data_IF_262328544997
#
_entry.id   IF_262328544997
#
_cell.length_a   1.000
_cell.length_b   1.000
_cell.length_c   1.000
_cell.angle_alpha   90.00
_cell.angle_beta   90.00
_cell.angle_gamma   90.00
#
_symmetry.space_group_name_H-M   'P 1'
#
loop_
_entity.id
_entity.type
_entity.pdbx_description
1 polymer ?
#
# COMPACT_ATOMS: atom_id res chain seq x y z
N UNK A 1 10.70 18.97 -3.34
CA UNK A 1 10.91 18.04 -4.55
C UNK A 1 9.38 17.40 -4.55
N UNK A 2 8.98 17.74 -5.92
CA UNK A 2 7.61 16.93 -6.36
C UNK A 2 7.30 15.98 -6.61
N UNK A 3 7.24 15.66 -5.09
CA UNK A 3 7.43 13.63 -5.62
C UNK A 3 5.63 13.41 -6.22
N UNK A 4 5.32 13.46 -7.13
CA UNK A 4 4.28 12.65 -7.56
C UNK A 4 3.02 12.03 -6.20
N UNK A 5 1.93 12.22 -6.19
CA UNK A 5 0.37 11.93 -5.44
C UNK A 5 0.81 10.64 -4.99
N UNK A 6 1.02 9.84 -4.00
CA UNK A 6 1.49 8.44 -3.87
C UNK A 6 0.39 7.69 -4.04
N UNK A 7 -0.82 8.71 -3.80
CA UNK A 7 -2.05 7.68 -4.33
C UNK A 7 -2.52 7.69 -5.64
N UNK A 8 -1.91 8.47 -6.46
CA UNK A 8 -2.04 8.36 -7.83
C UNK A 8 -0.76 7.17 -8.42
N UNK A 9 0.26 7.45 -7.92
CA UNK A 9 0.98 6.20 -8.26
C UNK A 9 0.35 4.85 -7.19
N UNK A 10 -0.16 4.92 -6.22
CA UNK A 10 -0.86 3.69 -6.44
C UNK A 10 -1.79 3.06 -7.34
N UNK A 11 -2.41 3.99 -7.49
CA UNK A 11 -4.15 3.71 -8.67
C UNK A 11 -3.20 3.07 -10.19
N UNK A 12 -1.99 3.69 -10.59
CA UNK A 12 -1.39 3.25 -11.48
C UNK A 12 -1.20 1.99 -11.33
N UNK A 13 -0.15 1.36 -10.24
CA UNK A 13 0.02 0.24 -9.75
C UNK A 13 -1.17 -0.91 -9.98
N UNK A 14 -2.25 -0.25 -9.30
CA UNK A 14 -3.61 -1.14 -9.34
C UNK A 14 -3.68 -1.41 -10.67
N UNK A 15 -3.60 -0.42 -11.29
CA UNK A 15 -4.13 -0.56 -13.09
C UNK A 15 -3.62 -1.70 -13.97
N UNK A 16 -2.21 -1.42 -13.91
CA UNK A 16 -0.85 -2.00 -14.49
C UNK A 16 -0.84 -3.67 -14.12
N UNK A 17 -0.76 -3.94 -12.77
CA UNK A 17 -0.14 -5.08 -12.14
C UNK A 17 -1.68 -5.68 -11.53
N UNK A 18 -1.82 -7.18 -12.36
CA UNK A 18 -2.66 -8.19 -12.25
C UNK A 18 -2.24 -8.79 -10.34
N UNK A 19 -2.20 -7.59 -9.47
CA UNK A 19 -1.75 -7.83 -8.16
C UNK A 19 -2.24 -9.11 -7.31
N UNK A 20 -1.45 -10.09 -7.40
CA UNK A 20 -1.25 -12.00 -6.69
C UNK A 20 -2.38 -11.06 -5.40
N UNK A 21 -3.33 -12.01 -5.53
CA UNK A 21 -4.16 -12.19 -4.54
C UNK A 21 -3.18 -13.09 -3.49
N UNK A 22 -3.20 -13.11 -2.01
CA UNK A 22 -2.17 -14.13 -1.16
C UNK A 22 -2.41 -15.56 -1.08
N UNK A 23 -2.94 -16.18 -0.48
CA UNK A 23 -3.13 -17.82 -0.48
C UNK A 23 -3.90 -17.36 0.46
N UNK A 24 -4.75 -16.44 0.92
CA UNK A 24 -6.41 -16.37 1.67
C UNK A 24 -7.08 -15.53 0.20
N UNK A 25 -6.50 -15.38 -0.70
CA UNK A 25 -7.42 -14.32 -1.25
C UNK A 25 -7.46 -12.60 -1.55
N UNK A 26 -6.60 -12.31 -0.09
CA UNK A 26 -6.57 -11.05 -0.28
C UNK A 26 -5.89 -10.06 -0.72
N UNK A 27 -6.40 -8.92 -0.97
CA UNK A 27 -5.06 -8.38 -1.85
C UNK A 27 -4.09 -7.76 -1.53
N UNK A 28 -2.94 -7.11 -1.41
CA UNK A 28 -1.82 -6.27 -0.99
C UNK A 28 -2.37 -4.91 -0.23
N UNK A 29 -3.68 -4.62 -0.57
CA UNK A 29 -4.30 -3.29 0.16
C UNK A 29 -4.90 -3.65 1.59
N UNK A 30 -5.69 -4.99 1.48
CA UNK A 30 -6.45 -5.86 2.81
C UNK A 30 -5.22 -6.01 3.93
N UNK A 31 -3.47 -6.38 3.01
CA UNK A 31 -2.82 -6.94 4.02
C UNK A 31 -2.10 -5.45 4.40
N UNK A 32 -2.31 -4.30 4.08
CA UNK A 32 -1.96 -3.90 3.95
C UNK A 32 -2.63 -2.98 5.68
N UNK A 33 -4.30 -2.93 5.60
CA UNK A 33 -4.84 -2.90 6.12
C UNK A 33 -4.05 -3.19 7.49
N UNK A 34 -4.54 -4.89 7.37
CA UNK A 34 -4.21 -5.64 8.31
C UNK A 34 -2.84 -4.87 9.29
N UNK A 35 -1.52 -5.03 8.41
CA UNK A 35 0.09 -4.43 8.82
C UNK A 35 -0.26 -2.92 9.87
N UNK A 36 -1.42 -2.18 9.39
CA UNK A 36 -1.49 -1.05 9.83
C UNK A 36 -2.37 -1.27 11.44
N UNK A 37 -3.13 -2.38 11.40
CA UNK A 37 -3.61 -2.35 13.04
C UNK A 37 -2.61 -3.02 13.88
N UNK A 38 -1.93 -3.55 13.24
CA UNK A 38 -0.44 -4.15 14.37
C UNK A 38 0.66 -2.89 15.16
N UNK A 39 0.69 -2.78 13.88
CA UNK A 39 1.74 -1.95 13.49
C UNK A 39 2.26 -0.49 13.98
N UNK A 40 0.29 -0.05 14.19
CA UNK A 40 0.17 1.60 14.42
C UNK A 40 0.46 2.49 13.27
N UNK A 41 0.44 1.72 11.74
CA UNK A 41 0.53 2.40 11.15
C UNK A 41 -1.08 3.03 10.38
N UNK A 42 -1.51 3.29 11.31
CA UNK A 42 -3.33 4.22 10.89
C UNK A 42 -3.18 5.43 10.79
N UNK A 43 -4.05 5.78 10.05
CA UNK A 43 -4.50 7.53 9.46
C UNK A 43 -4.48 7.94 10.78
N UNK A 44 -5.13 7.63 12.16
CA UNK A 44 -5.54 8.00 13.40
C UNK A 44 -3.84 8.38 13.75
N UNK A 45 -2.90 7.68 13.59
CA UNK A 45 -1.96 7.98 14.54
C UNK A 45 -0.11 8.08 13.88
N UNK A 46 -1.02 8.06 12.26
CA UNK A 46 0.08 8.84 11.42
C UNK A 46 -0.51 9.94 10.55
N UNK A 47 0.10 10.91 9.95
CA UNK A 47 -0.03 11.54 8.80
C UNK A 47 -0.17 11.53 7.86
N UNK A 48 -1.39 11.95 7.10
CA UNK A 48 -2.25 11.02 5.96
C UNK A 48 -1.25 11.43 4.83
N UNK A 49 -0.24 11.82 4.61
CA UNK A 49 0.92 11.86 3.82
C UNK A 49 1.64 10.46 4.20
N UNK A 50 2.18 10.39 5.38
CA UNK A 50 2.86 9.41 5.76
C UNK A 50 2.30 8.20 5.84
N UNK A 51 0.80 7.71 5.38
CA UNK A 51 0.16 6.73 5.39
C UNK A 51 0.04 6.57 3.92
N UNK A 52 0.03 7.51 3.20
CA UNK A 52 -0.18 7.49 1.77
C UNK A 52 1.16 6.89 1.01
N UNK A 53 2.04 6.72 1.29
CA UNK A 53 3.72 6.63 0.79
C UNK A 53 3.94 5.30 2.04
N UNK A 54 3.73 4.98 2.80
CA UNK A 54 4.01 3.37 3.36
C UNK A 54 3.06 3.01 3.02
N UNK A 55 1.60 2.85 2.50
CA UNK A 55 0.72 2.43 1.69
C UNK A 55 1.11 1.72 -0.14
N UNK A 56 1.86 2.95 -0.68
CA UNK A 56 2.28 2.63 -1.95
C UNK A 56 4.00 1.52 -1.66
N UNK A 57 4.38 1.97 -0.73
CA UNK A 57 5.91 1.15 -0.31
C UNK A 57 5.72 -0.27 -0.01
N UNK A 58 4.83 -0.38 0.93
CA UNK A 58 4.12 -1.89 1.46
C UNK A 58 3.80 -2.67 0.05
N UNK A 59 2.83 -2.28 -0.94
CA UNK A 59 2.16 -2.59 -2.38
C UNK A 59 3.04 -2.72 -3.02
N UNK A 60 4.02 -1.62 -3.48
CA UNK A 60 5.38 -1.69 -4.48
C UNK A 60 6.24 -2.99 -3.93
N UNK A 61 6.66 -2.93 -2.71
CA UNK A 61 7.49 -4.09 -2.06
C UNK A 61 6.99 -5.33 -2.54
N UNK A 62 5.54 -5.53 -2.15
CA UNK A 62 4.91 -7.02 -2.71
C UNK A 62 5.20 -7.67 -3.47
N UNK A 63 4.91 -6.35 -4.64
CA UNK A 63 5.11 -6.97 -6.41
C UNK A 63 6.75 -6.78 -6.79
N UNK A 64 7.46 -6.73 -5.66
CA UNK A 64 8.78 -7.20 -6.23
C UNK A 64 9.23 -8.25 -5.77
N UNK A 65 8.41 -9.14 -5.29
CA UNK A 65 9.00 -10.21 -4.34
C UNK A 65 8.10 -11.44 -4.97
N UNK A 66 7.33 -11.21 -6.10
CA UNK A 66 6.13 -11.97 -6.75
C UNK A 66 6.76 -12.47 -8.23
#
# INVERSE_FOLDING_TARGET
MCYSDPDAILLDILQTGNLPSNEHGHTALDDFNHFGAYSGCNPSQVSSEAYAWARLAFVSARLRTS
#
